data_IF_394183709338
#
_entry.id   IF_394183709338
#
_cell.length_a   1.000
_cell.length_b   1.000
_cell.length_c   1.000
_cell.angle_alpha   90.00
_cell.angle_beta   90.00
_cell.angle_gamma   90.00
#
_symmetry.space_group_name_H-M   'P 1'
#
loop_
_entity.id
_entity.type
_entity.pdbx_description
1 polymer ?
#
# COMPACT_ATOMS: atom_id res chain seq x y z
N UNK A 1 25.06 12.35 -47.87
CA UNK A 1 24.95 11.25 -46.69
C UNK A 1 25.02 12.18 -45.65
N UNK A 2 23.99 12.08 -44.71
CA UNK A 2 24.01 13.06 -43.25
C UNK A 2 23.17 11.98 -41.93
N UNK A 3 24.32 11.12 -41.55
CA UNK A 3 23.83 9.90 -41.08
C UNK A 3 24.50 9.67 -39.09
N UNK A 4 23.68 10.98 -38.95
CA UNK A 4 24.71 10.85 -37.10
C UNK A 4 24.05 11.68 -36.46
N UNK A 5 22.91 11.13 -36.33
CA UNK A 5 21.79 11.98 -35.14
C UNK A 5 21.00 10.86 -34.48
N UNK A 6 21.21 9.61 -34.79
CA UNK A 6 19.75 8.71 -34.38
C UNK A 6 20.14 7.81 -32.94
N UNK A 7 21.22 7.50 -32.79
CA UNK A 7 21.17 6.87 -31.05
C UNK A 7 21.25 7.51 -30.25
N UNK A 8 21.52 8.60 -30.03
CA UNK A 8 21.24 9.61 -28.47
C UNK A 8 19.91 10.04 -27.98
N UNK A 9 19.11 10.11 -29.21
CA UNK A 9 17.34 10.08 -28.69
C UNK A 9 16.55 9.09 -28.64
N UNK A 10 17.72 7.90 -28.63
CA UNK A 10 16.58 6.70 -28.57
C UNK A 10 16.79 6.60 -26.96
N UNK A 11 17.73 6.95 -26.47
CA UNK A 11 17.96 6.44 -24.91
C UNK A 11 17.24 7.45 -23.92
N UNK A 12 16.78 8.69 -24.50
CA UNK A 12 16.53 9.83 -23.71
C UNK A 12 14.75 9.42 -23.77
N UNK A 13 14.63 9.33 -24.65
CA UNK A 13 12.91 8.68 -24.93
C UNK A 13 12.22 7.87 -24.00
N UNK A 14 13.34 6.57 -23.51
CA UNK A 14 12.94 5.23 -22.64
C UNK A 14 12.97 5.20 -21.77
N UNK A 15 13.76 6.34 -20.69
CA UNK A 15 14.40 6.41 -19.68
C UNK A 15 13.24 7.57 -19.14
N UNK A 16 12.27 8.60 -19.91
CA UNK A 16 11.25 9.13 -19.49
C UNK A 16 10.40 7.86 -19.81
N UNK A 17 9.99 7.37 -20.64
CA UNK A 17 9.06 6.33 -20.34
C UNK A 17 8.74 5.71 -19.33
N UNK A 18 10.25 4.76 -18.59
CA UNK A 18 10.31 4.03 -17.59
C UNK A 18 10.24 4.80 -16.51
N UNK A 19 10.67 5.94 -16.16
CA UNK A 19 9.96 6.72 -15.00
C UNK A 19 8.80 7.12 -14.88
N UNK A 20 7.83 7.40 -16.00
CA UNK A 20 6.41 7.75 -15.99
C UNK A 20 6.08 6.52 -15.29
N UNK A 21 6.20 5.51 -15.45
CA UNK A 21 6.14 3.42 -15.46
C UNK A 21 6.11 3.53 -13.91
N UNK A 22 7.30 3.78 -13.27
CA UNK A 22 7.73 3.68 -12.21
C UNK A 22 6.87 4.92 -11.33
N UNK A 23 6.46 5.43 -11.97
CA UNK A 23 5.38 6.42 -10.94
C UNK A 23 4.14 6.20 -11.28
N UNK A 24 3.60 5.49 -12.05
CA UNK A 24 2.15 4.74 -12.01
C UNK A 24 2.03 3.90 -11.08
N UNK A 25 3.20 3.09 -10.97
CA UNK A 25 3.48 2.01 -10.21
C UNK A 25 3.09 2.42 -8.99
N UNK A 26 3.77 3.16 -7.89
CA UNK A 26 3.65 3.74 -7.20
C UNK A 26 2.51 4.63 -6.43
N UNK A 27 2.02 5.39 -7.51
CA UNK A 27 0.76 6.08 -7.37
C UNK A 27 -0.37 4.97 -7.21
N UNK A 28 -0.48 4.08 -7.83
CA UNK A 28 -1.05 2.75 -7.96
C UNK A 28 -1.23 1.92 -6.22
N UNK A 29 0.17 1.90 -5.97
CA UNK A 29 0.68 1.23 -4.87
C UNK A 29 0.08 1.90 -3.64
N UNK A 30 0.28 3.43 -3.37
CA UNK A 30 0.37 3.87 -2.65
C UNK A 30 -1.82 4.05 -2.71
N UNK A 31 -2.29 4.05 -3.55
CA UNK A 31 -3.49 4.37 -3.43
C UNK A 31 -4.30 2.91 -2.40
N UNK A 32 -3.19 1.57 -3.02
CA UNK A 32 -3.95 0.91 -2.94
C UNK A 32 -3.66 0.29 -1.47
N UNK A 33 -2.91 0.67 -1.11
CA UNK A 33 -2.07 0.57 0.46
C UNK A 33 -3.05 1.63 1.20
N UNK A 34 -3.55 2.68 0.77
CA UNK A 34 -4.68 3.50 1.64
C UNK A 34 -5.87 2.94 1.77
N UNK A 35 -6.19 2.34 0.95
CA UNK A 35 -7.26 1.48 1.12
C UNK A 35 -7.64 0.76 1.64
N UNK A 36 -6.44 -0.35 1.99
CA UNK A 36 -6.38 -1.73 2.70
C UNK A 36 -6.64 -1.48 4.06
N UNK A 37 -5.64 -0.12 4.37
CA UNK A 37 -5.81 0.41 5.66
C UNK A 37 -6.93 1.43 6.54
N UNK A 38 -7.82 1.76 5.35
CA UNK A 38 -9.17 1.91 6.21
C UNK A 38 -9.87 1.41 6.09
N UNK A 39 -10.04 0.00 5.48
CA UNK A 39 -10.34 -1.57 5.22
C UNK A 39 -10.36 -2.03 7.00
N UNK A 40 -8.96 -1.78 6.94
CA UNK A 40 -8.29 -2.62 8.47
C UNK A 40 -8.43 -2.35 9.34
N UNK A 41 -8.65 -0.81 9.46
CA UNK A 41 -8.85 0.56 10.88
C UNK A 41 -10.41 -0.23 10.85
N UNK A 42 -11.35 -0.08 9.98
CA UNK A 42 -12.95 0.18 9.90
C UNK A 42 -13.13 -1.30 11.09
N UNK A 43 -12.24 -2.74 10.42
CA UNK A 43 -12.38 -3.80 10.78
C UNK A 43 -11.84 -3.92 12.10
N UNK A 44 -10.83 -3.25 12.79
CA UNK A 44 -9.88 -3.10 14.00
C UNK A 44 -11.05 -2.94 14.62
N UNK A 45 -12.04 -1.91 14.59
CA UNK A 45 -12.35 -0.84 15.25
C UNK A 45 -13.88 -1.51 15.71
N UNK A 46 -14.34 -2.61 14.83
CA UNK A 46 -15.64 -3.48 14.86
C UNK A 46 -15.04 -4.82 15.61
N UNK A 47 -13.84 -5.43 15.60
CA UNK A 47 -13.40 -6.61 16.36
C UNK A 47 -13.36 -6.34 17.46
N UNK A 48 -14.02 -7.77 18.43
CA UNK A 48 -13.71 -7.77 19.61
C UNK A 48 -12.92 -9.27 20.55
N UNK A 49 -12.03 -8.56 21.06
CA UNK A 49 -11.68 -10.13 21.73
C UNK A 49 -12.41 -10.43 22.84
N UNK A 50 -12.65 -11.55 22.89
CA UNK A 50 -13.16 -12.13 24.00
C UNK A 50 -12.19 -13.28 24.66
N UNK A 51 -12.09 -13.09 26.00
CA UNK A 51 -10.89 -14.31 26.13
C UNK A 51 -11.80 -15.02 27.86
N UNK A 52 -11.95 -16.28 27.69
CA UNK A 52 -12.78 -17.06 28.68
C UNK A 52 -11.72 -17.66 29.58
N UNK A 53 -11.76 -17.64 30.74
CA UNK A 53 -10.87 -18.01 32.02
C UNK A 53 -11.28 -19.84 32.13
N UNK A 54 -10.71 -20.44 33.38
CA UNK A 54 -10.53 -21.67 34.17
C UNK A 54 -12.00 -22.01 34.44
N UNK A 55 -12.73 -20.80 35.05
CA UNK A 55 -14.23 -20.52 35.79
C UNK A 55 -15.57 -20.13 34.60
N UNK A 56 -15.11 -19.70 33.15
CA UNK A 56 -15.71 -19.44 32.68
C UNK A 56 -16.29 -18.25 32.75
N UNK A 57 -15.79 -17.37 32.78
CA UNK A 57 -15.75 -16.11 32.84
C UNK A 57 -14.63 -15.50 31.78
N UNK A 58 -15.97 -15.11 31.55
CA UNK A 58 -15.99 -13.66 29.64
C UNK A 58 -15.33 -12.50 30.38
N UNK A 59 -13.83 -12.00 29.46
CA UNK A 59 -13.29 -10.83 29.74
C UNK A 59 -12.85 -10.22 28.34
N UNK A 60 -13.49 -8.70 28.18
CA UNK A 60 -12.99 -8.19 27.14
C UNK A 60 -11.68 -7.87 26.91
N UNK A 61 -10.71 -8.05 25.55
CA UNK A 61 -9.46 -7.45 25.15
C UNK A 61 -9.83 -6.85 24.50
N UNK A 62 -9.55 -5.39 24.74
CA UNK A 62 -8.87 -4.31 23.84
C UNK A 62 -7.85 -4.95 22.49
N UNK A 63 -8.28 -4.30 21.34
CA UNK A 63 -7.22 -4.54 20.55
C UNK A 63 -6.85 -3.68 19.97
N UNK A 64 -7.08 -2.67 20.36
CA UNK A 64 -6.01 -1.25 20.44
C UNK A 64 -5.68 -0.80 21.95
N UNK A 65 -5.00 -0.28 22.29
CA UNK A 65 -4.65 0.58 23.53
C UNK A 65 -4.90 1.88 22.87
N UNK A 66 -5.58 2.38 23.61
CA UNK A 66 -6.17 3.95 23.12
C UNK A 66 -4.90 4.94 22.89
N UNK A 67 -5.16 5.69 21.91
CA UNK A 67 -4.13 6.31 21.17
C UNK A 67 -3.07 7.31 22.53
#
# INVERSE_FOLDING_TARGET
MDSGNTAEQVNSQDNEQVTRSVAEKLKTAYINAREQLEIIEVELNRSKIMMVDQDGNLTRVPILSEH
#
